data_IF_191683357368
#
_entry.id   IF_191683357368
#
_cell.length_a   1.000
_cell.length_b   1.000
_cell.length_c   1.000
_cell.angle_alpha   90.00
_cell.angle_beta   90.00
_cell.angle_gamma   90.00
#
_symmetry.space_group_name_H-M   'P 1'
#
loop_
_entity.id
_entity.type
_entity.pdbx_description
1 polymer ?
#
# COMPACT_ATOMS: atom_id res chain seq x y z
N UNK A 1 23.78 3.58 18.41
CA UNK A 1 24.96 4.45 18.10
C UNK A 1 25.48 4.53 16.56
N UNK A 2 24.83 5.26 16.00
CA UNK A 2 25.27 6.03 14.54
C UNK A 2 26.29 6.61 14.65
N UNK A 3 27.56 5.82 13.93
CA UNK A 3 28.58 6.05 13.94
C UNK A 3 29.21 6.38 12.58
N UNK A 4 29.09 8.17 12.77
CA UNK A 4 29.55 8.96 11.12
C UNK A 4 30.94 8.68 11.29
N UNK A 5 31.42 7.38 10.26
CA UNK A 5 32.56 7.38 10.00
C UNK A 5 33.03 8.62 9.24
N UNK A 6 34.49 9.47 9.36
CA UNK A 6 34.52 10.32 8.37
C UNK A 6 35.46 9.33 7.18
N UNK A 7 34.85 10.06 5.86
CA UNK A 7 35.60 9.34 4.90
C UNK A 7 35.92 10.25 3.72
N UNK A 8 37.21 9.66 3.12
CA UNK A 8 37.71 11.01 2.75
C UNK A 8 37.04 10.42 1.50
N UNK A 9 36.91 12.11 0.54
CA UNK A 9 35.84 12.16 -1.09
C UNK A 9 37.05 12.23 -2.08
N UNK A 10 36.27 11.77 -2.69
CA UNK A 10 37.16 11.06 -4.14
C UNK A 10 37.04 9.92 -4.34
N UNK A 11 36.90 9.23 -5.47
CA UNK A 11 36.60 7.73 -6.25
C UNK A 11 38.53 7.57 -6.84
N UNK A 12 39.25 8.60 -6.67
CA UNK A 12 40.73 8.66 -7.26
C UNK A 12 41.37 9.07 -6.30
N UNK A 13 42.70 8.52 -6.00
CA UNK A 13 44.08 9.33 -5.72
C UNK A 13 44.70 10.42 -6.18
N UNK A 14 45.67 11.23 -5.51
CA UNK A 14 46.16 12.54 -6.40
C UNK A 14 47.36 12.38 -7.53
N UNK A 15 47.34 10.53 -7.92
CA UNK A 15 47.76 10.14 -8.73
C UNK A 15 47.15 10.08 -9.61
N UNK A 16 46.03 9.71 -10.14
CA UNK A 16 44.89 9.59 -10.98
C UNK A 16 44.45 7.65 -10.93
N UNK A 17 44.84 7.42 -9.93
CA UNK A 17 45.01 6.00 -9.44
C UNK A 17 43.18 5.94 -9.09
N UNK A 18 42.52 4.96 -9.24
CA UNK A 18 41.33 4.29 -8.67
C UNK A 18 41.67 3.52 -7.51
N UNK A 19 41.19 4.09 -6.15
CA UNK A 19 41.22 3.27 -4.81
C UNK A 19 40.42 2.43 -4.76
N UNK A 20 41.24 1.23 -4.22
CA UNK A 20 40.67 -0.53 -4.12
C UNK A 20 39.25 -0.42 -3.40
N UNK A 21 39.13 0.68 -2.61
CA UNK A 21 37.92 0.80 -1.60
C UNK A 21 36.87 2.06 -2.41
N UNK A 22 36.46 1.75 -3.56
CA UNK A 22 35.93 3.20 -4.65
C UNK A 22 34.61 3.37 -3.74
N UNK A 23 34.30 2.12 -3.61
CA UNK A 23 32.56 1.87 -2.48
C UNK A 23 32.21 2.51 -1.48
N UNK A 24 33.29 2.45 -0.72
CA UNK A 24 33.41 2.49 0.95
C UNK A 24 33.42 4.22 1.25
N UNK A 25 33.60 5.08 -0.17
CA UNK A 25 34.02 5.98 -0.15
C UNK A 25 33.11 7.00 0.04
N UNK A 26 33.28 8.72 -0.26
CA UNK A 26 31.97 9.25 -0.23
C UNK A 26 31.65 9.40 -1.48
N UNK A 27 30.31 9.31 -1.91
CA UNK A 27 30.14 9.36 -3.68
C UNK A 27 29.70 10.95 -4.16
N UNK A 28 29.65 12.51 -3.13
CA UNK A 28 29.02 12.82 -4.08
C UNK A 28 30.04 14.44 -2.37
N UNK A 29 30.10 15.11 -2.56
CA UNK A 29 30.91 16.50 -1.71
C UNK A 29 29.85 16.37 -0.64
N UNK A 30 29.75 16.61 0.64
CA UNK A 30 28.68 16.78 2.00
C UNK A 30 27.74 15.75 1.96
N UNK A 31 27.94 14.50 1.20
CA UNK A 31 27.09 13.43 1.55
C UNK A 31 26.67 13.36 2.87
N UNK A 32 27.57 13.49 4.17
CA UNK A 32 27.54 13.38 5.73
C UNK A 32 26.53 14.02 6.22
N UNK A 33 26.44 15.80 5.84
CA UNK A 33 25.59 15.98 6.33
C UNK A 33 24.11 15.85 6.18
N UNK A 34 24.18 15.45 4.42
CA UNK A 34 22.61 15.40 3.37
C UNK A 34 22.17 14.06 4.40
N UNK A 35 23.01 12.69 4.59
CA UNK A 35 22.89 11.66 5.50
C UNK A 35 21.91 11.84 6.30
N UNK A 36 22.61 12.22 7.44
CA UNK A 36 22.20 12.43 8.82
C UNK A 36 20.95 13.31 8.84
N UNK A 37 20.54 14.51 8.18
CA UNK A 37 19.67 15.25 7.65
C UNK A 37 18.22 14.29 7.51
N UNK A 38 18.66 13.75 6.30
CA UNK A 38 17.90 13.18 5.84
C UNK A 38 17.48 11.88 7.14
N UNK A 39 18.16 11.22 7.98
CA UNK A 39 18.00 10.54 9.14
C UNK A 39 16.97 11.12 10.06
N UNK A 40 17.47 11.98 10.48
CA UNK A 40 16.78 12.92 11.53
C UNK A 40 15.35 13.29 10.80
N UNK A 41 14.97 13.66 10.05
CA UNK A 41 13.87 13.95 9.22
C UNK A 41 12.90 12.68 9.31
N UNK A 42 13.49 11.44 8.81
CA UNK A 42 12.70 10.25 9.12
C UNK A 42 12.54 9.35 10.20
N UNK A 43 13.15 10.11 11.27
CA UNK A 43 12.99 9.40 12.85
C UNK A 43 11.68 10.89 13.44
N UNK A 44 11.67 11.75 12.87
CA UNK A 44 10.90 12.79 12.88
C UNK A 44 9.68 12.67 12.79
N UNK A 45 9.57 12.22 11.14
CA UNK A 45 8.06 12.04 11.19
C UNK A 45 7.65 11.19 11.93
N UNK A 46 7.75 9.49 12.14
CA UNK A 46 7.18 9.10 13.36
C UNK A 46 6.62 8.80 13.64
N UNK A 47 6.93 10.07 15.20
CA UNK A 47 5.95 10.95 16.32
C UNK A 47 5.05 11.77 15.82
N UNK A 48 5.07 12.17 14.34
CA UNK A 48 4.30 13.82 13.89
C UNK A 48 3.06 12.49 13.12
N UNK A 49 3.12 11.48 12.58
CA UNK A 49 1.95 10.35 11.90
C UNK A 49 1.42 9.89 13.53
N UNK A 50 1.96 9.50 14.33
CA UNK A 50 1.32 8.47 15.02
C UNK A 50 0.53 9.92 16.15
N UNK A 51 1.15 10.99 16.59
CA UNK A 51 0.05 12.39 17.14
C UNK A 51 -0.77 13.15 16.24
N UNK A 52 -0.58 13.37 14.76
CA UNK A 52 -1.15 13.86 14.26
C UNK A 52 -2.49 13.93 14.10
N UNK A 53 -3.12 12.66 13.95
CA UNK A 53 -4.80 12.54 13.65
C UNK A 53 -5.49 12.98 15.71
N UNK A 54 -4.81 12.05 15.94
CA UNK A 54 -5.56 11.93 17.51
C UNK A 54 -5.22 13.50 18.04
N UNK A 55 -4.15 14.56 17.87
CA UNK A 55 -3.87 15.76 18.24
C UNK A 55 -5.46 16.62 17.52
N UNK A 56 -5.48 16.60 16.26
CA UNK A 56 -6.24 17.41 15.21
C UNK A 56 -7.84 17.08 15.80
N UNK A 57 -8.23 15.61 16.18
CA UNK A 57 -9.37 15.24 16.85
C UNK A 57 -9.83 15.63 17.82
N UNK A 58 -8.66 16.21 18.79
CA UNK A 58 -8.93 16.67 19.95
C UNK A 58 -9.07 18.29 19.90
N UNK A 59 -8.53 18.45 19.27
CA UNK A 59 -8.43 20.14 18.61
C UNK A 59 -9.98 20.71 18.30
N UNK A 60 -10.34 19.70 17.56
CA UNK A 60 -11.58 19.85 16.75
C UNK A 60 -13.04 19.37 17.63
N UNK A 61 -12.56 18.58 18.88
CA UNK A 61 -13.90 18.10 19.57
C UNK A 61 -13.54 19.36 21.00
N UNK A 62 -12.73 20.21 21.28
CA UNK A 62 -12.83 20.98 22.37
C UNK A 62 -13.06 22.62 21.79
N UNK A 63 -13.13 22.65 20.47
CA UNK A 63 -13.44 23.73 19.67
C UNK A 63 -15.14 23.50 19.64
N UNK A 64 -15.44 22.49 19.35
CA UNK A 64 -16.56 22.19 19.51
C UNK A 64 -17.66 21.77 20.47
N UNK A 65 -17.08 21.58 21.88
CA UNK A 65 -17.46 21.47 22.84
C UNK A 65 -17.62 22.77 23.60
N UNK A 66 -16.27 23.88 22.93
CA UNK A 66 -16.42 25.28 23.51
C UNK A 66 -17.88 26.17 22.99
N UNK A 67 -18.06 26.27 21.09
CA UNK A 67 -19.02 26.66 20.56
C UNK A 67 -20.81 25.94 21.68
N UNK A 68 -20.27 24.52 21.72
CA UNK A 68 -21.84 24.28 22.70
C UNK A 68 -21.93 25.34 23.96
N UNK A 69 -20.69 24.91 24.97
CA UNK A 69 -20.78 25.95 25.91
C UNK A 69 -21.28 27.29 25.72
N UNK A 70 -20.54 27.85 24.57
CA UNK A 70 -20.96 29.38 24.58
C UNK A 70 -22.10 29.71 24.60
N UNK A 71 -23.27 28.63 23.93
CA UNK A 71 -24.73 28.81 23.10
C UNK A 71 -25.67 28.01 24.60
N UNK A 72 -24.89 27.79 25.60
CA UNK A 72 -25.88 27.46 26.71
C UNK A 72 -25.96 28.00 27.84
N UNK A 73 -26.80 29.07 28.10
CA UNK A 73 -26.79 29.62 29.57
C UNK A 73 -28.07 28.78 30.02
N UNK A 74 -27.34 28.10 31.09
CA UNK A 74 -28.12 27.51 32.09
C UNK A 74 -28.82 28.55 33.10
N UNK A 75 -30.12 29.42 33.38
CA UNK A 75 -30.76 29.74 34.44
C UNK A 75 -31.54 28.31 35.27
N UNK A 76 -30.77 28.58 36.27
CA UNK A 76 -31.77 27.69 37.57
C UNK A 76 -32.36 28.81 38.21
N UNK A 77 -34.02 28.29 38.07
CA UNK A 77 -35.34 28.87 38.42
C UNK A 77 -35.90 28.34 39.57
N UNK A 78 -34.95 29.03 40.83
CA UNK A 78 -35.15 28.19 42.44
C UNK A 78 -36.29 28.49 42.76
N UNK A 79 -37.60 29.00 42.37
CA UNK A 79 -39.24 28.83 41.97
C UNK A 79 -39.90 27.51 41.97
N UNK A 80 -39.11 26.76 40.98
CA UNK A 80 -40.17 25.78 40.42
C UNK A 80 -39.05 24.30 40.04
N UNK A 81 -39.32 23.49 40.72
CA UNK A 81 -37.95 22.02 40.47
C UNK A 81 -37.75 21.54 38.80
N UNK A 82 -37.96 22.62 37.82
CA UNK A 82 -38.12 22.30 36.78
C UNK A 82 -37.17 22.87 35.97
N UNK A 83 -35.78 22.71 35.50
CA UNK A 83 -34.47 22.71 34.67
C UNK A 83 -34.93 23.16 33.10
N UNK A 84 -34.83 24.07 32.46
CA UNK A 84 -35.43 24.89 31.60
C UNK A 84 -33.43 24.84 31.07
N UNK A 85 -33.71 24.53 29.56
CA UNK A 85 -32.41 24.83 28.89
C UNK A 85 -32.54 25.63 27.85
N UNK A 86 -32.23 27.21 28.11
CA UNK A 86 -32.87 28.14 26.94
C UNK A 86 -31.43 27.81 26.29
N UNK A 87 -31.38 27.98 24.86
CA UNK A 87 -30.37 27.73 24.02
C UNK A 87 -30.26 29.51 23.56
N UNK A 88 -29.11 30.23 23.42
CA UNK A 88 -29.65 31.80 23.21
C UNK A 88 -29.31 32.15 22.40
N UNK A 89 -29.96 32.01 20.56
CA UNK A 89 -29.64 32.29 19.34
C UNK A 89 -31.14 32.63 19.11
N UNK A 90 -31.38 33.95 18.47
CA UNK A 90 -32.90 34.42 18.07
C UNK A 90 -33.34 33.78 17.04
N UNK A 91 -34.66 32.98 17.80
CA UNK A 91 -35.89 31.95 16.33
C UNK A 91 -36.80 30.98 17.46
N UNK A 92 -37.33 31.25 17.89
CA UNK A 92 -38.53 30.36 18.50
C UNK A 92 -38.25 29.24 17.02
N UNK A 93 -38.10 28.32 17.04
CA UNK A 93 -37.98 26.81 16.31
C UNK A 93 -38.59 26.11 16.96
N UNK A 94 -40.12 25.91 16.98
CA UNK A 94 -40.89 25.12 17.25
C UNK A 94 -40.21 23.53 16.58
N UNK A 95 -39.51 23.17 17.33
CA UNK A 95 -39.02 21.67 16.40
C UNK A 95 -40.45 20.71 16.46
N UNK A 96 -41.08 20.88 15.50
CA UNK A 96 -41.87 19.96 14.47
C UNK A 96 -41.07 18.27 14.43
N UNK A 97 -42.03 17.67 14.88
CA UNK A 97 -41.70 15.71 14.28
C UNK A 97 -41.56 16.47 12.78
N UNK A 98 -41.14 15.37 11.96
CA UNK A 98 -41.23 14.41 10.85
C UNK A 98 -39.94 15.09 10.39
N UNK A 99 -38.69 14.51 10.25
CA UNK A 99 -38.48 13.74 9.07
C UNK A 99 -36.99 12.65 9.03
N UNK A 100 -37.24 11.67 8.70
CA UNK A 100 -36.65 10.25 8.54
C UNK A 100 -34.82 10.74 8.82
N UNK A 101 -34.95 9.33 10.14
CA UNK A 101 -33.20 9.08 10.21
C UNK A 101 -32.76 8.52 9.22
N UNK A 102 -31.11 8.46 9.16
CA UNK A 102 -30.09 7.49 9.19
C UNK A 102 -30.10 7.28 10.21
N UNK A 103 -29.94 5.97 11.03
CA UNK A 103 -29.30 5.52 12.09
C UNK A 103 -27.64 5.82 12.08
N UNK A 104 -27.37 6.28 13.45
CA UNK A 104 -26.16 6.84 13.41
C UNK A 104 -25.90 7.35 14.74
N UNK A 105 -25.85 6.53 15.86
CA UNK A 105 -25.58 6.29 16.82
C UNK A 105 -25.54 7.97 17.91
N UNK A 106 -26.16 8.19 18.70
CA UNK A 106 -26.68 8.47 19.53
C UNK A 106 -26.25 7.47 20.66
N UNK A 107 -25.24 7.18 20.65
CA UNK A 107 -23.94 7.00 22.32
C UNK A 107 -22.93 7.42 22.40
N UNK A 108 -23.08 8.07 23.70
CA UNK A 108 -22.12 8.93 24.50
C UNK A 108 -20.88 8.25 25.03
N UNK A 109 -20.38 7.17 24.33
CA UNK A 109 -19.36 6.64 23.81
C UNK A 109 -18.42 7.71 23.74
N UNK A 110 -17.42 8.25 24.56
CA UNK A 110 -16.25 8.82 24.04
C UNK A 110 -15.56 7.47 23.66
N UNK A 111 -15.65 7.22 21.88
CA UNK A 111 -14.76 7.00 22.00
C UNK A 111 -13.19 7.00 21.94
N UNK A 112 -12.81 6.10 23.24
CA UNK A 112 -11.99 6.25 24.23
C UNK A 112 -10.73 7.07 23.80
N UNK A 113 -9.94 7.92 23.74
CA UNK A 113 -8.87 8.61 23.33
C UNK A 113 -7.75 7.28 23.23
N UNK A 114 -8.04 6.62 24.29
CA UNK A 114 -7.62 5.54 24.19
C UNK A 114 -7.63 4.37 22.62
N UNK A 115 -8.50 4.04 22.28
CA UNK A 115 -8.95 3.26 21.26
C UNK A 115 -8.46 3.99 20.10
N UNK A 116 -8.75 5.01 19.96
CA UNK A 116 -8.40 6.38 18.95
C UNK A 116 -6.50 6.14 18.50
N UNK A 117 -5.78 6.29 19.88
CA UNK A 117 -4.58 6.03 19.90
C UNK A 117 -4.15 4.79 19.45
N UNK A 118 -4.62 4.01 19.69
CA UNK A 118 -4.20 2.38 20.03
C UNK A 118 -4.48 2.16 18.14
N UNK A 119 -5.33 2.15 17.50
CA UNK A 119 -5.70 1.95 16.60
C UNK A 119 -4.73 3.06 15.31
N UNK A 120 -4.68 4.19 15.80
CA UNK A 120 -3.36 4.78 14.91
C UNK A 120 -2.04 4.96 15.27
N UNK A 121 -1.40 3.81 16.54
CA UNK A 121 -0.80 3.26 16.34
C UNK A 121 -0.51 2.22 16.00
N UNK A 122 -1.50 1.55 15.83
CA UNK A 122 -1.32 0.03 14.87
C UNK A 122 -1.04 0.67 13.44
N UNK A 123 -1.97 1.60 12.95
CA UNK A 123 -1.47 1.77 11.79
C UNK A 123 -0.62 2.83 11.58
N UNK A 124 0.37 3.31 12.19
CA UNK A 124 1.54 3.95 12.15
C UNK A 124 2.66 2.80 12.52
N UNK A 125 2.86 1.86 12.89
CA UNK A 125 3.64 0.39 12.92
C UNK A 125 3.23 -0.20 11.84
N UNK A 126 2.33 -0.57 11.74
CA UNK A 126 2.12 -1.17 10.21
C UNK A 126 2.70 -0.29 8.78
N UNK A 127 2.27 1.19 8.84
CA UNK A 127 2.97 1.84 7.86
C UNK A 127 4.41 1.66 7.32
N UNK A 128 4.93 2.04 8.59
CA UNK A 128 6.47 1.91 8.82
C UNK A 128 6.94 0.37 8.39
N UNK A 129 6.63 -0.54 9.02
CA UNK A 129 7.25 -1.50 8.93
C UNK A 129 6.68 -1.91 7.09
N UNK A 130 5.81 -1.88 6.82
CA UNK A 130 4.88 -2.22 5.46
C UNK A 130 6.44 -1.55 4.48
N UNK A 131 6.09 -0.19 4.66
CA UNK A 131 7.35 0.75 3.90
C UNK A 131 8.46 -0.18 3.45
N UNK A 132 9.14 -0.91 4.46
CA UNK A 132 10.69 -1.38 4.45
C UNK A 132 9.90 -2.12 3.60
N UNK A 133 8.93 -3.69 4.16
CA UNK A 133 8.83 -5.00 4.02
C UNK A 133 8.41 -4.86 2.18
N UNK A 134 7.47 -3.71 1.62
CA UNK A 134 6.98 -3.86 0.14
C UNK A 134 8.15 -3.20 -0.46
N UNK A 135 9.39 -2.22 0.03
CA UNK A 135 10.42 -2.36 -0.47
C UNK A 135 11.44 -3.49 -0.89
N UNK A 136 11.72 -3.88 -0.19
CA UNK A 136 12.47 -5.82 0.10
C UNK A 136 11.87 -6.58 -0.91
N UNK A 137 10.61 -6.46 -0.68
CA UNK A 137 9.41 -7.61 -1.65
C UNK A 137 9.76 -7.08 -2.91
N UNK A 138 9.37 -5.60 -3.36
CA UNK A 138 9.76 -5.49 -5.00
C UNK A 138 11.37 -6.56 -5.69
N UNK A 139 12.38 -6.88 -4.48
CA UNK A 139 13.31 -7.46 -5.18
C UNK A 139 12.99 -8.86 -6.05
N UNK A 140 11.84 -9.87 -5.44
CA UNK A 140 11.23 -10.26 -6.57
C UNK A 140 11.18 -10.73 -7.91
N UNK A 141 10.77 -9.35 -8.29
CA UNK A 141 11.11 -8.84 -10.02
C UNK A 141 12.57 -9.22 -10.34
N UNK A 142 13.70 -8.60 -9.53
CA UNK A 142 14.95 -8.54 -9.90
C UNK A 142 15.23 -10.23 -9.64
N UNK A 143 14.68 -11.10 -9.38
CA UNK A 143 15.49 -12.42 -8.79
C UNK A 143 14.07 -13.56 -9.91
N UNK A 144 13.27 -12.75 -10.04
CA UNK A 144 12.39 -13.70 -11.53
C UNK A 144 12.53 -13.56 -12.51
N UNK A 145 13.68 -12.45 -12.41
CA UNK A 145 14.07 -11.54 -13.91
C UNK A 145 15.44 -12.87 -14.34
N UNK A 146 16.17 -12.58 -13.17
CA UNK A 146 17.46 -13.35 -13.29
C UNK A 146 17.15 -14.92 -13.76
N UNK A 147 16.42 -15.73 -12.74
CA UNK A 147 16.33 -16.77 -13.09
C UNK A 147 15.52 -17.25 -14.71
N UNK A 148 14.43 -16.02 -14.87
CA UNK A 148 14.19 -16.35 -16.54
C UNK A 148 15.20 -16.56 -17.62
N UNK A 149 16.33 -15.36 -17.19
CA UNK A 149 17.63 -14.81 -18.02
C UNK A 149 18.67 -16.50 -17.81
N UNK A 150 18.54 -16.69 -16.79
CA UNK A 150 19.55 -17.99 -16.17
C UNK A 150 18.61 -19.24 -17.08
N UNK A 151 17.50 -19.50 -16.96
CA UNK A 151 16.69 -20.62 -17.70
C UNK A 151 16.81 -20.55 -19.12
N UNK A 152 17.12 -19.12 -19.96
CA UNK A 152 16.38 -19.17 -21.33
C UNK A 152 18.19 -19.52 -21.67
N UNK A 153 19.19 -18.97 -21.04
CA UNK A 153 20.59 -19.50 -21.25
C UNK A 153 20.87 -20.73 -20.94
N UNK A 154 20.26 -21.36 -20.17
CA UNK A 154 20.45 -22.71 -20.07
C UNK A 154 19.71 -23.97 -21.19
N UNK A 155 18.59 -23.32 -21.68
CA UNK A 155 17.80 -23.84 -22.60
C UNK A 155 18.98 -23.64 -24.14
N UNK A 156 19.01 -22.56 -24.21
CA UNK A 156 19.73 -22.31 -25.46
C UNK A 156 21.47 -23.02 -25.69
N UNK A 157 21.94 -22.96 -24.81
CA UNK A 157 23.52 -23.95 -24.67
C UNK A 157 23.43 -25.29 -24.47
N UNK A 158 22.26 -26.01 -23.81
CA UNK A 158 21.91 -27.58 -23.84
C UNK A 158 21.13 -28.18 -24.91
N UNK A 159 20.61 -26.81 -25.31
CA UNK A 159 19.79 -28.06 -26.68
C UNK A 159 20.11 -26.79 -27.60
N UNK A 160 20.04 -26.07 -28.14
CA UNK A 160 20.05 -25.39 -29.51
C UNK A 160 21.75 -25.13 -29.97
N UNK A 161 22.47 -25.10 -29.29
CA UNK A 161 24.03 -25.23 -29.86
C UNK A 161 24.47 -26.24 -29.82
N UNK A 162 23.95 -27.30 -28.97
CA UNK A 162 24.35 -28.89 -28.98
C UNK A 162 24.01 -29.31 -30.28
N UNK A 163 22.44 -28.80 -30.48
CA UNK A 163 22.01 -29.44 -31.65
C UNK A 163 22.78 -28.82 -33.18
N UNK A 164 23.09 -27.49 -33.14
CA UNK A 164 23.73 -26.91 -34.41
C UNK A 164 25.53 -27.70 -34.48
N UNK A 165 26.22 -27.89 -33.54
CA UNK A 165 27.30 -28.72 -33.28
C UNK A 165 27.19 -30.08 -35.22
N UNK A 166 26.41 -30.70 -35.66
CA UNK A 166 26.11 -31.61 -35.97
C UNK A 166 26.39 -31.24 -37.86
N UNK A 167 27.54 -31.26 -38.12
CA UNK A 167 28.08 -30.69 -39.70
C UNK A 167 27.83 -31.76 -40.63
N UNK A 168 27.10 -31.91 -41.50
CA UNK A 168 26.32 -32.86 -42.88
C UNK A 168 24.81 -32.89 -43.25
N UNK A 169 24.90 -32.80 -44.51
CA UNK A 169 23.57 -33.03 -44.89
C UNK A 169 22.47 -33.25 -43.97
N UNK A 170 22.69 -34.54 -43.39
CA UNK A 170 21.85 -35.31 -42.70
C UNK A 170 21.58 -34.33 -41.35
N UNK A 171 22.63 -33.44 -40.65
CA UNK A 171 22.58 -32.32 -39.89
C UNK A 171 21.94 -31.11 -39.85
N UNK A 172 21.70 -31.09 -41.13
CA UNK A 172 20.35 -29.97 -41.66
C UNK A 172 19.02 -30.56 -41.37
N UNK A 173 19.03 -31.74 -41.06
CA UNK A 173 17.02 -32.06 -40.90
C UNK A 173 17.37 -32.77 -39.50
N UNK A 174 18.35 -32.82 -38.79
CA UNK A 174 18.58 -32.79 -37.51
C UNK A 174 18.14 -31.32 -36.60
N UNK A 175 18.81 -30.92 -37.38
CA UNK A 175 18.92 -28.87 -36.94
C UNK A 175 17.41 -28.61 -36.93
N UNK A 176 16.94 -28.95 -38.46
CA UNK A 176 15.64 -28.25 -38.22
C UNK A 176 14.25 -29.18 -37.06
N UNK A 177 14.39 -30.41 -36.40
CA UNK A 177 13.86 -31.10 -35.71
C UNK A 177 13.89 -30.46 -34.79
N UNK A 178 15.68 -30.41 -33.72
CA UNK A 178 16.10 -30.30 -32.65
C UNK A 178 15.18 -28.65 -32.43
N UNK A 179 15.34 -27.62 -33.67
CA UNK A 179 14.49 -26.42 -33.90
C UNK A 179 13.15 -26.17 -33.24
N UNK A 180 12.53 -27.60 -33.88
CA UNK A 180 10.68 -27.51 -33.50
C UNK A 180 10.70 -27.95 -32.12
N UNK A 181 11.55 -28.66 -31.98
CA UNK A 181 11.70 -29.20 -30.20
C UNK A 181 12.26 -28.12 -29.11
N UNK A 182 13.00 -27.43 -29.67
CA UNK A 182 13.60 -26.07 -29.19
C UNK A 182 12.03 -25.08 -28.72
N UNK A 183 11.56 -24.56 -29.69
CA UNK A 183 10.39 -23.76 -30.23
C UNK A 183 9.40 -24.38 -29.17
N UNK A 184 9.15 -25.81 -28.98
CA UNK A 184 7.93 -26.60 -28.05
C UNK A 184 8.67 -26.07 -26.71
N UNK A 185 9.49 -26.45 -26.44
CA UNK A 185 9.83 -26.50 -24.94
C UNK A 185 10.17 -24.93 -24.62
N UNK A 186 10.52 -23.77 -25.47
CA UNK A 186 10.60 -22.52 -25.24
C UNK A 186 9.26 -21.88 -24.91
N UNK A 187 8.18 -22.35 -26.09
CA UNK A 187 6.70 -21.67 -25.80
C UNK A 187 6.38 -22.62 -24.48
N UNK A 188 6.39 -23.65 -24.16
CA UNK A 188 5.72 -24.14 -22.86
C UNK A 188 6.30 -24.13 -21.65
N UNK A 189 7.68 -23.83 -21.59
CA UNK A 189 8.46 -23.80 -20.05
C UNK A 189 8.87 -22.36 -20.43
N UNK A 190 9.08 -21.42 -20.91
CA UNK A 190 9.55 -20.21 -20.63
C UNK A 190 8.40 -19.29 -20.90
N UNK A 191 7.17 -19.41 -22.08
CA UNK A 191 6.53 -18.47 -22.27
C UNK A 191 5.13 -18.89 -21.13
N UNK A 192 4.91 -19.83 -21.34
CA UNK A 192 3.46 -20.73 -20.39
C UNK A 192 3.71 -20.38 -19.15
N UNK A 193 4.76 -21.33 -18.68
CA UNK A 193 4.87 -21.74 -17.34
C UNK A 193 5.38 -20.60 -15.96
N UNK A 194 7.07 -19.97 -16.81
CA UNK A 194 7.57 -19.21 -15.98
C UNK A 194 6.35 -17.84 -16.38
N UNK A 195 5.94 -17.31 -17.49
CA UNK A 195 5.17 -16.47 -17.64
C UNK A 195 3.80 -16.05 -16.83
N UNK A 196 3.43 -17.09 -16.48
CA UNK A 196 2.43 -16.95 -15.52
C UNK A 196 2.50 -17.08 -13.78
N UNK A 197 3.66 -18.04 -14.08
CA UNK A 197 4.17 -17.48 -12.29
C UNK A 197 4.82 -15.95 -12.05
N UNK A 198 5.60 -15.03 -13.54
CA UNK A 198 5.42 -14.20 -13.05
C UNK A 198 4.12 -13.10 -13.28
N UNK A 199 3.16 -13.68 -13.75
CA UNK A 199 1.93 -12.75 -13.82
C UNK A 199 1.45 -13.01 -12.54
N UNK A 200 1.57 -14.05 -11.73
CA UNK A 200 0.84 -14.33 -10.35
C UNK A 200 1.70 -13.16 -9.11
N UNK A 201 2.89 -13.13 -9.49
CA UNK A 201 3.83 -12.58 -8.19
C UNK A 201 3.47 -11.03 -9.20
N UNK A 202 3.33 -10.65 -10.06
CA UNK A 202 3.19 -9.04 -10.59
C UNK A 202 1.78 -8.86 -9.95
N UNK A 203 0.78 -9.85 -9.96
CA UNK A 203 -0.78 -9.78 -9.63
C UNK A 203 -0.69 -9.74 -7.58
N UNK A 204 0.23 -10.01 -7.14
CA UNK A 204 0.04 -9.91 -5.66
C UNK A 204 1.38 -8.87 -4.99
N UNK A 205 1.96 -8.43 -6.45
CA UNK A 205 2.60 -7.20 -5.39
C UNK A 205 1.67 -5.40 -6.02
N UNK A 206 0.68 -5.59 -6.91
CA UNK A 206 -0.51 -5.35 -6.80
C UNK A 206 -1.52 -5.32 -5.73
N UNK A 207 -2.17 -6.19 -5.64
CA UNK A 207 -2.53 -6.63 -4.37
C UNK A 207 -2.41 -6.38 -2.64
N UNK A 208 -0.91 -6.50 -2.57
CA UNK A 208 -0.55 -6.07 -1.23
C UNK A 208 0.43 -4.81 -1.18
N UNK A 209 0.97 -4.70 -2.25
CA UNK A 209 1.65 -3.55 -1.77
C UNK A 209 1.51 -2.25 -2.92
N UNK A 210 0.61 -2.46 -4.12
CA UNK A 210 0.00 -1.07 -4.20
C UNK A 210 -1.79 -0.90 -3.65
N UNK A 211 -2.07 -1.87 -3.57
CA UNK A 211 -3.52 -1.30 -2.52
C UNK A 211 -3.67 -1.10 -1.16
N UNK A 212 -2.96 -1.60 -0.50
CA UNK A 212 -2.55 -1.23 0.90
C UNK A 212 -2.34 -0.30 1.09
N UNK A 213 -2.01 0.72 0.14
CA UNK A 213 -1.79 2.35 -0.03
C UNK A 213 -2.55 2.85 0.34
N UNK A 214 -3.82 2.86 -0.57
CA UNK A 214 -4.68 3.78 -1.03
C UNK A 214 -6.31 3.22 -1.18
N UNK A 215 -6.27 1.99 -0.95
CA UNK A 215 -7.90 1.13 -1.34
C UNK A 215 -7.98 0.88 0.31
N UNK A 216 -8.84 1.48 1.07
CA UNK A 216 -9.88 1.07 2.07
C UNK A 216 -10.81 -0.06 1.94
N UNK A 217 -11.15 -0.48 0.93
CA UNK A 217 -12.14 -1.55 0.75
C UNK A 217 -13.22 -1.54 1.35
N UNK A 218 -13.59 -0.03 1.54
CA UNK A 218 -15.10 0.09 2.28
C UNK A 218 -16.14 0.30 1.13
N UNK A 219 -16.49 -0.28 -0.07
CA UNK A 219 -17.33 -0.37 -0.99
C UNK A 219 -18.31 -1.59 -0.68
N UNK A 220 -19.41 -1.65 -1.46
CA UNK A 220 -20.15 -2.58 -1.71
C UNK A 220 -20.26 -2.04 -3.29
N UNK A 221 -20.28 -3.66 -3.99
CA UNK A 221 -20.68 -4.05 -5.56
C UNK A 221 -22.25 -3.63 -5.65
N UNK A 222 -21.17 -1.87 -6.68
CA UNK A 222 -22.68 -2.03 -7.26
C UNK A 222 -23.77 -3.48 -7.74
N UNK A 223 -24.86 -3.00 -7.53
CA UNK A 223 -26.02 -4.11 -8.45
C UNK A 223 -26.72 -3.66 -8.82
N UNK A 224 -27.09 -3.23 -10.68
CA UNK A 224 -27.74 -2.15 -11.14
C UNK A 224 -29.03 -3.06 -11.11
N UNK A 225 -30.50 -2.33 -11.08
CA UNK A 225 -31.19 -3.20 -11.32
C UNK A 225 -31.29 -3.10 -12.62
N UNK A 226 -31.87 -4.64 -12.97
CA UNK A 226 -31.29 -5.26 -14.52
C UNK A 226 -32.66 -6.29 -14.52
N UNK A 227 -33.39 -5.82 -15.58
CA UNK A 227 -34.52 -6.52 -15.68
C UNK A 227 -34.18 -8.15 -16.45
N UNK A 228 -33.09 -8.12 -17.15
CA UNK A 228 -32.75 -9.50 -17.25
C UNK A 228 -32.42 -10.36 -16.38
N UNK A 229 -32.12 -10.21 -15.08
CA UNK A 229 -31.87 -10.55 -13.81
C UNK A 229 -32.62 -11.41 -13.21
N UNK A 230 -34.32 -9.85 -13.09
CA UNK A 230 -35.28 -10.34 -12.57
C UNK A 230 -36.12 -11.59 -12.98
N UNK A 231 -35.99 -11.70 -14.42
CA UNK A 231 -36.98 -12.11 -15.72
C UNK A 231 -36.44 -14.16 -15.69
N UNK A 232 -35.12 -13.91 -15.27
CA UNK A 232 -34.07 -14.94 -15.29
C UNK A 232 -34.58 -15.88 -13.41
N UNK A 233 -34.57 -15.00 -12.92
CA UNK A 233 -34.66 -15.35 -11.18
C UNK A 233 -36.05 -15.94 -11.41
N UNK A 234 -36.88 -15.13 -11.94
CA UNK A 234 -38.68 -15.40 -12.11
C UNK A 234 -38.60 -16.77 -12.71
N UNK A 235 -37.51 -16.94 -13.62
CA UNK A 235 -37.83 -18.66 -14.95
C UNK A 235 -36.98 -19.75 -13.99
N UNK A 236 -35.99 -18.77 -13.29
CA UNK A 236 -35.42 -20.14 -12.50
C UNK A 236 -36.59 -20.75 -11.25
N UNK A 237 -37.47 -19.84 -10.91
CA UNK A 237 -38.16 -20.31 -9.71
C UNK A 237 -39.56 -21.56 -10.02
N UNK A 238 -39.93 -20.95 -11.59
CA UNK A 238 -40.88 -21.81 -12.16
C UNK A 238 -40.10 -23.28 -13.09
N UNK A 239 -38.82 -23.25 -12.58
CA UNK A 239 -37.81 -24.78 -13.06
C UNK A 239 -38.29 -25.67 -11.70
N UNK A 240 -38.11 -24.82 -10.43
CA UNK A 240 -38.44 -25.55 -9.28
C UNK A 240 -39.72 -26.10 -8.74
N UNK A 241 -40.73 -26.07 -9.38
CA UNK A 241 -41.92 -26.40 -9.21
C UNK A 241 -42.59 -27.29 -9.74
#
# INVERSE_FOLDING_TARGET
MFMFKDRDPGFVDGTGKQLPNCFLNQWYPGQSMIEAILVIIAVICIPIMLFGKPIYILMKQKKAKKSLSDNMSVRINMQSDETEVITNGNGVKKVKDEDHAPHGGGGHHDESFGDIMVHQSIHTIEYVLGCVSHTASYLRLWALSLAHAQLSEVLWDMVLRNGLQQSGYVGIIATYLIFFVFGVLTFSILVLMEGLSAFLHALRLHWVEFQSKFYLGEGYSFTPFSFKTVLELARAGDATS
#
